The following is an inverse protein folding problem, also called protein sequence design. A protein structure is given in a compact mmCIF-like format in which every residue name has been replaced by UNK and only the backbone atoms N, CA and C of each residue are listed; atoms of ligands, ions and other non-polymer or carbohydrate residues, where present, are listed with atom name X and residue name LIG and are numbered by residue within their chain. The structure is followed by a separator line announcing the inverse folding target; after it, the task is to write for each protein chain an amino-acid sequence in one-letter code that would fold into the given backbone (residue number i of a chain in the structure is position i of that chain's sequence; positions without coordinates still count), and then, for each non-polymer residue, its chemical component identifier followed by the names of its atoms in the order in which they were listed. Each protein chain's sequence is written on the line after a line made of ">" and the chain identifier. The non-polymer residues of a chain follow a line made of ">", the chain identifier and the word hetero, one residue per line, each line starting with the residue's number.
data_IF_850891180449
#
_entry.id   IF_850891180449
#
_cell.length_a   1.000
_cell.length_b   1.000
_cell.length_c   1.000
_cell.angle_alpha   90.00
_cell.angle_beta   90.00
_cell.angle_gamma   90.00
#
_symmetry.space_group_name_H-M   'P 1'
#
loop_
_entity.id
_entity.type
_entity.pdbx_description
1 polymer ?
#
# COMPACT_ATOMS: atom_id res chain seq x y z
N UNK A 1 18.00 16.73 1.76
CA UNK A 1 17.23 15.21 2.01
C UNK A 1 17.38 14.59 0.94
N UNK A 2 18.22 13.38 1.09
CA UNK A 2 18.43 12.84 -0.52
C UNK A 2 16.82 11.84 -0.84
N UNK A 3 16.95 12.19 -2.29
CA UNK A 3 15.29 11.93 -3.10
C UNK A 3 15.95 10.42 -4.11
N UNK A 4 15.87 9.90 -3.44
CA UNK A 4 15.94 8.03 -3.73
C UNK A 4 14.75 7.08 -4.00
N UNK A 5 13.48 8.00 -4.39
CA UNK A 5 12.46 6.98 -4.74
C UNK A 5 11.56 7.95 -5.54
N UNK A 6 10.39 7.34 -6.26
CA UNK A 6 9.26 7.70 -7.39
C UNK A 6 8.30 7.08 -7.55
N UNK A 7 6.98 7.45 -7.21
CA UNK A 7 5.72 6.45 -6.88
C UNK A 7 5.15 6.51 -8.69
N UNK A 8 4.83 5.34 -8.64
CA UNK A 8 3.73 5.56 -10.06
C UNK A 8 2.97 4.58 -9.98
N UNK A 9 1.20 4.76 -10.86
CA UNK A 9 0.76 3.93 -11.04
C UNK A 9 1.43 2.97 -11.69
N UNK A 10 0.71 2.02 -10.99
CA UNK A 10 0.60 0.27 -12.00
C UNK A 10 -0.19 0.67 -13.08
N UNK A 11 -0.08 -0.13 -14.29
CA UNK A 11 -0.73 0.01 -15.52
C UNK A 11 -2.04 -0.44 -15.25
N UNK A 12 -3.13 0.35 -16.39
CA UNK A 12 -4.86 -0.50 -16.05
C UNK A 12 -5.03 -1.52 -15.81
N UNK A 13 -4.25 -2.35 -16.61
CA UNK A 13 -4.22 -4.20 -16.93
C UNK A 13 -4.38 -4.63 -15.29
N UNK A 14 -3.01 -4.13 -14.82
CA UNK A 14 -2.34 -4.58 -13.23
C UNK A 14 -3.69 -4.17 -12.41
N UNK A 15 -3.43 -3.07 -12.84
CA UNK A 15 -4.90 -2.29 -11.40
C UNK A 15 -6.34 -2.61 -11.56
N UNK A 16 -6.77 -3.07 -12.75
CA UNK A 16 -7.99 -4.05 -13.14
C UNK A 16 -7.90 -5.31 -12.47
N UNK A 17 -6.82 -6.19 -12.59
CA UNK A 17 -7.19 -7.22 -12.21
C UNK A 17 -6.76 -7.47 -10.80
N UNK A 18 -5.95 -6.59 -10.21
CA UNK A 18 -6.27 -6.01 -8.73
C UNK A 18 -7.36 -5.80 -7.93
N UNK A 19 -7.95 -5.17 -8.91
CA UNK A 19 -9.16 -4.90 -8.26
C UNK A 19 -10.12 -5.32 -8.11
N UNK A 20 -10.40 -6.03 -9.51
CA UNK A 20 -12.03 -6.85 -9.98
C UNK A 20 -11.76 -8.42 -8.86
N UNK A 21 -10.08 -8.85 -8.28
CA UNK A 21 -9.65 -9.66 -7.64
C UNK A 21 -10.39 -9.51 -6.05
N UNK A 22 -10.39 -8.40 -5.91
CA UNK A 22 -10.97 -7.93 -4.63
C UNK A 22 -12.90 -6.80 -5.23
N UNK A 23 -12.93 -6.26 -5.72
CA UNK A 23 -14.48 -5.91 -6.14
C UNK A 23 -14.78 -6.47 -7.54
N UNK A 24 -15.26 -8.05 -7.44
CA UNK A 24 -15.58 -8.90 -8.68
C UNK A 24 -16.73 -8.21 -9.55
N UNK A 25 -17.77 -7.56 -8.82
CA UNK A 25 -18.82 -6.47 -9.58
C UNK A 25 -18.76 -5.60 -10.04
N UNK A 26 -17.68 -4.86 -10.33
CA UNK A 26 -17.18 -3.18 -10.55
C UNK A 26 -17.39 -3.73 -11.79
N UNK A 27 -18.56 -2.42 -12.59
CA UNK A 27 -18.48 -2.35 -13.90
C UNK A 27 -17.41 -1.45 -14.52
N UNK A 28 -17.19 -1.72 -15.65
CA UNK A 28 -15.38 -1.36 -16.26
C UNK A 28 -15.47 0.49 -16.92
N UNK A 29 -16.51 0.77 -16.48
CA UNK A 29 -16.78 2.30 -17.05
C UNK A 29 -16.55 3.14 -15.17
N UNK A 30 -16.68 2.26 -13.98
CA UNK A 30 -16.32 2.98 -12.61
C UNK A 30 -14.89 2.32 -12.46
N UNK A 31 -14.75 1.41 -13.03
CA UNK A 31 -13.32 1.03 -12.80
C UNK A 31 -11.96 1.98 -13.28
N UNK A 32 -12.38 2.34 -14.64
CA UNK A 32 -11.44 3.16 -15.28
C UNK A 32 -11.96 5.07 -14.86
N UNK A 33 -13.02 5.54 -14.55
CA UNK A 33 -13.22 6.46 -13.45
C UNK A 33 -12.31 6.69 -12.22
N UNK A 34 -12.25 5.42 -11.10
CA UNK A 34 -11.43 4.99 -10.10
C UNK A 34 -10.04 5.01 -10.50
N UNK A 35 -9.75 4.24 -11.85
CA UNK A 35 -8.12 4.55 -12.16
C UNK A 35 -7.13 5.99 -12.98
N UNK A 36 -8.38 6.63 -13.04
CA UNK A 36 -7.95 7.90 -13.49
C UNK A 36 -8.31 9.31 -12.38
N UNK A 37 -8.42 9.19 -11.20
CA UNK A 37 -8.09 9.63 -10.46
C UNK A 37 -7.50 9.03 -8.95
N UNK A 38 -6.95 7.88 -9.37
CA UNK A 38 -5.69 7.36 -8.55
C UNK A 38 -4.85 8.78 -8.00
N UNK A 39 -4.72 8.95 -6.97
CA UNK A 39 -3.80 9.76 -6.22
C UNK A 39 -2.54 8.97 -6.04
N UNK A 40 -1.17 9.70 -6.20
CA UNK A 40 0.15 9.52 -5.97
C UNK A 40 0.30 9.85 -4.01
N UNK A 41 0.90 8.92 -3.92
CA UNK A 41 1.75 9.25 -2.48
C UNK A 41 1.96 10.30 -2.43
N UNK A 42 1.75 11.31 -1.13
CA UNK A 42 2.32 12.38 -1.32
C UNK A 42 2.81 12.71 0.55
N UNK A 43 3.63 13.97 0.84
CA UNK A 43 3.84 14.28 2.14
C UNK A 43 2.19 15.18 2.45
N UNK A 44 2.23 15.36 3.66
CA UNK A 44 1.63 16.49 4.24
C UNK A 44 2.21 17.66 4.09
N UNK A 45 3.64 17.29 4.76
CA UNK A 45 4.26 18.87 5.31
C UNK A 45 6.02 18.41 5.02
N UNK A 46 5.98 20.00 4.86
CA UNK A 46 7.96 19.49 4.21
C UNK A 46 8.34 18.49 5.28
N UNK A 47 8.13 19.12 6.49
CA UNK A 47 9.14 18.06 8.04
C UNK A 47 8.53 16.57 7.91
N UNK A 48 7.21 16.44 7.33
CA UNK A 48 6.52 14.92 7.07
C UNK A 48 7.64 13.78 6.89
N UNK A 49 7.77 12.44 7.31
CA UNK A 49 8.54 11.54 7.25
C UNK A 49 7.94 10.74 6.24
N UNK A 50 6.62 10.32 6.42
CA UNK A 50 5.58 9.86 6.04
C UNK A 50 5.18 10.09 4.27
N UNK A 51 4.68 9.76 3.11
CA UNK A 51 3.58 9.82 1.90
C UNK A 51 2.78 9.44 2.74
N UNK A 52 1.30 9.93 2.44
CA UNK A 52 0.25 9.45 2.69
C UNK A 52 -0.20 8.68 1.14
N UNK A 53 -1.07 7.76 1.69
CA UNK A 53 -1.11 7.11 0.48
C UNK A 53 -3.01 7.08 0.97
N UNK A 54 -3.91 7.27 -0.81
CA UNK A 54 -5.05 7.80 -0.61
C UNK A 54 -5.63 6.34 -1.54
N UNK A 55 -7.01 5.77 -0.40
CA UNK A 55 -7.86 4.92 -0.46
C UNK A 55 -8.87 5.24 -2.22
N UNK A 56 -8.74 4.01 -3.22
CA UNK A 56 -9.37 4.71 -4.63
C UNK A 56 -10.88 4.07 -4.24
N UNK A 57 -11.37 3.74 -3.10
CA UNK A 57 -12.73 3.43 -2.69
C UNK A 57 -13.14 3.97 -1.52
N UNK A 58 -14.51 4.04 -1.05
CA UNK A 58 -15.17 3.81 -0.02
C UNK A 58 -14.46 3.12 0.95
N UNK A 59 -14.46 2.99 2.24
CA UNK A 59 -14.17 2.23 3.09
C UNK A 59 -15.01 2.25 3.93
N UNK A 60 -15.83 1.47 4.55
CA UNK A 60 -16.38 0.89 5.33
C UNK A 60 -16.13 -0.67 6.12
N UNK A 61 -15.83 -0.45 7.54
CA UNK A 61 -15.47 -1.58 8.22
C UNK A 61 -16.15 -1.68 9.67
N UNK A 62 -17.35 -2.74 9.95
CA UNK A 62 -17.52 -2.90 10.88
C UNK A 62 -16.21 -3.65 11.99
N UNK A 63 -16.59 -3.36 13.45
CA UNK A 63 -15.50 -3.81 14.05
C UNK A 63 -15.24 -5.45 13.78
N UNK A 64 -14.34 -5.70 13.56
CA UNK A 64 -13.93 -7.10 13.23
C UNK A 64 -13.73 -7.17 11.56
N UNK A 65 -13.74 -6.40 10.86
CA UNK A 65 -13.83 -6.55 9.26
C UNK A 65 -12.48 -6.06 9.07
N UNK A 66 -12.05 -6.97 7.60
CA UNK A 66 -11.18 -6.45 7.25
C UNK A 66 -11.27 -5.86 5.65
N UNK A 67 -10.81 -5.69 5.12
CA UNK A 67 -10.66 -5.06 3.62
C UNK A 67 -9.16 -5.32 3.03
N UNK A 68 -8.71 -5.85 1.70
CA UNK A 68 -7.49 -5.40 0.79
C UNK A 68 -7.59 -4.57 0.05
N UNK A 69 -6.88 -3.21 0.36
CA UNK A 69 -7.18 -2.24 -0.57
C UNK A 69 -5.67 -2.20 -1.05
N UNK A 70 -6.65 -2.58 -2.75
CA UNK A 70 -5.25 -2.33 -3.95
C UNK A 70 -5.42 -0.73 -4.39
N UNK A 71 -4.14 -0.04 -4.24
CA UNK A 71 -3.99 0.88 -4.08
C UNK A 71 -3.83 1.38 -5.31
N UNK A 72 -3.43 0.68 -6.23
CA UNK A 72 -2.83 1.38 -7.66
C UNK A 72 -1.58 1.86 -8.16
N UNK A 73 -1.01 1.99 -6.75
CA UNK A 73 0.72 2.51 -6.83
C UNK A 73 1.40 1.36 -6.91
N UNK A 74 2.91 1.76 -7.65
CA UNK A 74 4.36 1.05 -7.18
C UNK A 74 5.22 1.71 -7.45
N UNK A 75 6.09 1.54 -6.62
CA UNK A 75 7.06 2.36 -6.54
C UNK A 75 8.72 2.24 -6.54
N UNK A 76 8.99 3.00 -7.84
CA UNK A 76 10.70 2.97 -8.24
C UNK A 76 11.92 3.37 -7.09
N UNK A 77 12.56 2.94 -6.39
CA UNK A 77 13.88 3.48 -5.89
C UNK A 77 15.25 2.67 -5.77
N UNK A 78 16.19 3.61 -5.07
CA UNK A 78 17.66 3.09 -5.04
C UNK A 78 17.67 2.13 -4.42
N UNK A 79 18.49 1.26 -4.78
CA UNK A 79 18.69 0.29 -3.55
C UNK A 79 19.48 0.07 -2.41
N UNK A 80 19.34 -0.30 -1.38
CA UNK A 80 19.46 -0.50 0.58
C UNK A 80 18.30 0.50 0.79
N UNK A 81 17.39 0.40 0.07
CA UNK A 81 16.04 1.40 0.67
C UNK A 81 14.61 0.16 0.99
N UNK A 82 14.06 0.86 1.43
CA UNK A 82 13.20 0.06 1.55
C UNK A 82 11.62 0.78 2.46
N UNK A 83 10.89 0.65 1.11
CA UNK A 83 9.35 1.26 2.27
C UNK A 83 8.98 0.81 2.51
N UNK A 84 8.40 1.27 4.36
CA UNK A 84 7.75 0.77 5.32
C UNK A 84 6.59 1.42 5.19
N UNK A 85 5.48 0.27 4.97
CA UNK A 85 3.84 0.95 5.29
C UNK A 85 3.36 0.76 6.69
N UNK A 86 2.86 2.08 7.18
CA UNK A 86 2.41 2.21 8.49
C UNK A 86 0.52 2.81 8.15
N UNK A 87 -0.23 2.50 9.74
CA UNK A 87 -1.34 3.05 9.70
C UNK A 87 -0.92 4.63 10.20
N UNK A 88 -1.90 5.15 9.31
CA UNK A 88 -1.74 6.76 10.07
C UNK A 88 -2.68 6.91 11.21
N UNK A 89 -1.52 7.49 12.37
CA UNK A 89 -1.81 7.78 13.80
C UNK A 89 -3.37 8.07 14.16
N UNK A 90 -3.88 9.09 13.27
CA UNK A 90 -5.58 9.53 13.74
C UNK A 90 -6.91 7.69 13.78
N UNK A 91 -6.45 7.12 12.54
CA UNK A 91 -7.36 5.90 12.55
C UNK A 91 -6.84 4.66 13.29
N UNK A 92 -5.52 4.48 13.79
CA UNK A 92 -5.17 4.06 14.76
C UNK A 92 -5.75 4.05 15.98
N UNK A 93 -5.66 5.60 16.99
CA UNK A 93 -6.30 5.69 17.47
C UNK A 93 -8.02 5.64 18.06
N UNK A 94 -8.72 6.22 17.12
CA UNK A 94 -9.70 6.24 16.59
C UNK A 94 -10.39 5.15 16.88
N UNK A 95 -9.88 4.06 15.82
CA UNK A 95 -10.94 2.90 15.34
C UNK A 95 -10.04 1.91 15.32
N UNK A 96 -8.55 2.16 15.92
CA UNK A 96 -7.80 0.34 16.18
C UNK A 96 -7.39 0.30 14.75
N UNK A 97 -7.40 1.13 13.48
CA UNK A 97 -6.65 0.57 12.23
C UNK A 97 -5.41 0.04 12.66
N UNK A 98 -5.57 -1.78 12.03
CA UNK A 98 -3.96 -2.15 11.88
C UNK A 98 -3.91 -2.32 10.41
N UNK A 99 -2.95 -2.59 9.76
CA UNK A 99 -2.01 -3.23 8.98
C UNK A 99 -1.93 -4.62 9.20
N UNK A 100 -3.10 -5.77 8.74
CA UNK A 100 -2.64 -6.81 9.44
C UNK A 100 -1.09 -7.62 8.90
N UNK A 101 -0.86 -7.12 8.28
CA UNK A 101 1.21 -7.44 8.00
C UNK A 101 1.77 -6.47 9.91
N UNK A 102 1.37 -6.14 10.53
CA UNK A 102 1.75 -4.89 11.32
C UNK A 102 2.82 -3.83 10.54
N UNK A 103 3.70 -4.17 9.74
CA UNK A 103 4.74 -3.43 8.77
C UNK A 103 4.31 -4.24 7.35
N UNK A 104 3.81 -3.14 6.44
CA UNK A 104 3.80 -3.23 4.83
C UNK A 104 5.18 -3.22 4.80
N UNK A 105 6.25 -4.52 4.06
CA UNK A 105 7.66 -4.26 3.73
C UNK A 105 7.78 -4.03 1.85
N UNK A 106 7.95 -2.83 1.60
CA UNK A 106 7.89 -2.90 0.05
C UNK A 106 9.42 -2.94 -0.26
N UNK A 107 10.31 -3.90 -0.78
CA UNK A 107 11.48 -3.81 -1.27
C UNK A 107 11.91 -3.27 -2.57
N UNK A 108 12.93 -2.97 -3.08
CA UNK A 108 13.24 -2.09 -4.23
C UNK A 108 13.08 -3.01 -5.31
N UNK A 109 13.31 -4.04 -5.36
CA UNK A 109 13.30 -5.17 -6.74
C UNK A 109 11.28 -5.49 -6.82
N UNK A 110 10.54 -5.47 -5.92
CA UNK A 110 9.39 -5.60 -6.01
C UNK A 110 8.85 -4.70 -7.65
N UNK A 111 9.56 -3.60 -7.73
CA UNK A 111 8.86 -2.38 -9.01
C UNK A 111 9.18 -3.60 -9.95
N UNK A 112 9.84 -4.55 -10.37
CA UNK A 112 9.80 -5.31 -11.11
C UNK A 112 9.04 -6.61 -11.04
N UNK A 113 8.41 -6.65 -10.35
CA UNK A 113 7.77 -8.33 -10.23
C UNK A 113 6.44 -8.36 -11.26
N UNK A 114 6.12 -9.31 -11.78
CA UNK A 114 4.95 -9.77 -12.98
C UNK A 114 3.86 -8.87 -12.36
N UNK A 115 3.37 -8.54 -10.99
CA UNK A 115 2.47 -7.97 -10.74
C UNK A 115 2.85 -6.07 -10.56
N UNK A 116 3.77 -5.77 -11.78
CA UNK A 116 4.43 -4.44 -11.53
C UNK A 116 4.31 -3.85 -10.13
N UNK A 117 4.86 -4.68 -8.90
CA UNK A 117 5.09 -4.29 -7.93
C UNK A 117 3.34 -3.33 -6.96
N UNK A 118 2.69 -3.85 -7.52
CA UNK A 118 1.43 -3.23 -6.85
C UNK A 118 1.29 -3.48 -5.45
N UNK A 119 1.20 -2.28 -4.96
CA UNK A 119 1.02 -2.18 -3.49
C UNK A 119 -0.83 -2.70 -3.18
N UNK A 120 -0.84 -3.28 -2.07
CA UNK A 120 -1.84 -3.90 -1.88
C UNK A 120 -1.97 -3.05 -0.23
N UNK A 121 -3.10 -3.07 0.41
CA UNK A 121 -2.51 -2.63 2.08
C UNK A 121 -3.97 -4.16 3.13
N UNK A 122 -3.68 -4.73 3.30
CA UNK A 122 -4.65 -5.52 4.34
C UNK A 122 -5.15 -4.97 5.51
N UNK A 123 -6.21 -3.86 5.91
CA UNK A 123 -6.54 -3.64 6.78
C UNK A 123 -7.61 -4.16 7.82
N UNK A 124 -7.68 -3.84 9.28
CA UNK A 124 -8.87 -4.16 10.01
C UNK A 124 -9.10 -3.21 10.52
N UNK A 125 -10.17 -2.94 10.98
CA UNK A 125 -11.02 -2.00 12.28
C UNK A 125 -10.97 -3.13 12.97
N UNK A 126 -10.08 -2.84 14.13
CA UNK A 126 -9.94 -3.42 15.34
C UNK A 126 -10.43 -2.91 17.12
N UNK A 127 -11.75 -2.30 16.22
CA UNK A 127 -12.34 -1.05 17.32
C UNK A 127 -13.01 -2.20 18.47
N UNK A 128 -12.50 -1.82 19.90
CA UNK A 128 -13.21 -2.51 20.78
C UNK A 128 -14.12 -1.30 21.55
N UNK A 129 -14.45 -0.47 20.72
CA UNK A 129 -15.97 0.72 21.58
C UNK A 129 -16.90 0.44 20.12
N UNK A 130 -16.27 -0.44 19.46
CA UNK A 130 -18.13 -0.74 18.27
C UNK A 130 -18.44 0.32 17.34
N UNK A 131 -16.59 1.15 17.21
CA UNK A 131 -17.12 1.89 16.27
C UNK A 131 -16.58 1.59 14.81
N UNK A 132 -17.63 1.59 13.54
CA UNK A 132 -17.39 1.79 12.45
C UNK A 132 -16.63 2.52 11.90
N UNK A 133 -15.43 2.13 10.99
CA UNK A 133 -14.78 2.85 10.19
C UNK A 133 -14.66 3.07 8.90
N UNK A 134 -15.16 4.73 8.76
CA UNK A 134 -15.61 5.38 7.57
C UNK A 134 -14.31 5.91 7.16
N UNK A 135 -14.06 5.75 5.67
CA UNK A 135 -12.62 6.73 4.65
C UNK A 135 -13.53 6.38 3.33
N UNK A 136 -13.68 7.94 2.98
CA UNK A 136 -13.97 8.15 1.40
C UNK A 136 -13.20 8.37 0.15
N UNK A 137 -13.22 7.94 -0.59
CA UNK A 137 -12.50 8.16 -1.64
C UNK A 137 -11.48 8.87 -2.25
N UNK A 138 -10.36 8.79 -2.02
CA UNK A 138 -9.19 9.97 -2.41
C UNK A 138 -8.83 10.11 -0.45
N UNK A 139 -9.22 9.46 0.11
CA UNK A 139 -8.62 10.17 1.97
C UNK A 139 -7.33 9.21 2.14
N UNK A 140 -6.36 9.72 2.78
CA UNK A 140 -5.70 9.15 3.50
C UNK A 140 -5.86 8.29 4.48
N UNK A 141 -5.25 7.05 3.66
CA UNK A 141 -5.53 5.89 5.04
C UNK A 141 -4.13 5.28 5.66
N UNK A 142 -3.35 5.09 4.99
CA UNK A 142 -2.12 4.93 5.54
C UNK A 142 -0.98 5.20 4.95
N UNK A 143 0.37 5.27 5.68
CA UNK A 143 1.53 6.43 5.14
C UNK A 143 2.83 5.36 4.89
N UNK A 144 2.99 5.74 3.86
CA UNK A 144 4.79 4.74 3.70
C UNK A 144 6.02 5.75 4.16
N UNK A 145 7.13 5.31 4.99
CA UNK A 145 8.15 5.70 5.19
C UNK A 145 9.74 5.17 4.73
N UNK A 146 10.51 5.96 3.77
CA UNK A 146 12.09 5.23 3.31
C UNK A 146 12.80 5.03 3.97
N UNK A 147 13.24 3.96 4.36
CA UNK A 147 14.43 3.89 5.74
C UNK A 147 16.02 2.89 4.85
N UNK A 148 16.94 3.41 5.11
CA UNK A 148 17.77 2.39 4.31
C UNK A 148 17.92 1.34 5.54
N UNK A 149 18.39 0.53 5.23
CA UNK A 149 18.94 -0.99 5.44
C UNK A 149 20.42 -1.46 5.05
N UNK A 150 20.78 -2.47 6.10
CA UNK A 150 21.75 -3.63 6.25
C UNK A 150 21.51 -4.75 5.72
N UNK A 151 22.32 -5.16 5.16
CA UNK A 151 22.74 -6.57 5.02
C UNK A 151 23.62 -7.45 6.18
N UNK A 152 23.69 -8.62 6.46
CA UNK A 152 24.84 -9.34 7.25
C UNK A 152 26.13 -9.68 5.95
N UNK A 153 27.35 -10.09 7.40
CA UNK A 153 28.21 -10.08 6.32
C UNK A 153 28.40 -11.27 5.33
N UNK A 154 27.85 -11.82 5.33
CA UNK A 154 27.71 -13.57 4.96
C UNK A 154 26.41 -13.38 3.98
N UNK A 155 25.76 -12.25 3.60
CA UNK A 155 24.78 -12.49 2.37
C UNK A 155 24.98 -13.06 1.26
N UNK A 156 24.52 -13.99 0.89
CA UNK A 156 25.02 -14.59 -0.78
C UNK A 156 23.48 -14.84 -1.24
N UNK A 157 22.60 -13.87 -1.00
CA UNK A 157 20.99 -13.87 -1.59
C UNK A 157 20.96 -13.57 -3.00
N UNK A 158 21.18 -14.27 -4.02
CA UNK A 158 20.80 -13.83 -5.44
C UNK A 158 19.52 -13.97 -5.48
N UNK A 159 18.39 -14.36 -5.06
CA UNK A 159 16.97 -14.55 -5.55
C UNK A 159 16.10 -12.86 -5.53
N UNK A 160 15.77 -12.81 -6.87
CA UNK A 160 14.91 -11.41 -6.98
C UNK A 160 13.58 -12.06 -7.00
N UNK A 161 13.15 -10.63 -6.06
CA UNK A 161 11.42 -10.41 -5.79
C UNK A 161 10.74 -10.97 -7.10
N UNK A 162 9.83 -11.68 -7.17
CA UNK A 162 8.63 -11.63 -8.23
C UNK A 162 7.43 -12.12 -7.22
N UNK A 163 6.45 -10.88 -7.62
CA UNK A 163 4.90 -11.06 -7.07
C UNK A 163 4.94 -10.46 -5.56
N UNK A 164 3.81 -10.40 -5.05
CA UNK A 164 3.50 -10.29 -3.83
C UNK A 164 3.14 -11.11 -2.54
N UNK A 165 2.92 -11.26 -1.47
CA UNK A 165 2.32 -12.39 -0.31
C UNK A 165 3.05 -13.48 -0.04
N UNK A 166 4.24 -13.62 0.39
CA UNK A 166 4.98 -14.83 0.36
C UNK A 166 5.22 -15.02 -0.51
N UNK A 167 6.06 -14.84 -1.60
CA UNK A 167 6.35 -15.48 -3.09
C UNK A 167 7.81 -15.54 -2.48
N UNK A 168 8.78 -15.30 -1.83
CA UNK A 168 10.05 -15.86 -1.63
C UNK A 168 10.04 -16.83 -0.66
N UNK A 169 9.18 -17.84 -0.50
CA UNK A 169 9.39 -19.33 0.19
C UNK A 169 8.72 -20.48 -0.83
N UNK A 170 8.49 -19.72 -2.32
CA UNK A 170 8.18 -21.16 -3.18
C UNK A 170 9.42 -21.45 -4.06
#
# INVERSE_FOLDING_TARGET
>A
MKKIAKFHKVSYEQFREGFLDVFPETEEANLTEIYENLKLPKRATKGSAGYDFFTPVNIVLNPGESLKVPTGIRVEMEDNWVLQLYPRSGLGFKFRLQLNSTVGIIDSDYFYSDNEGHIFAKITNDSKEGKTLCVEKGTAFMQGIFLEYGITVDDETEGVRNGGFGSTSK
#
